data_IF_411846636030
#
_entry.id   IF_411846636030
#
_cell.length_a   1.000
_cell.length_b   1.000
_cell.length_c   1.000
_cell.angle_alpha   90.00
_cell.angle_beta   90.00
_cell.angle_gamma   90.00
#
_symmetry.space_group_name_H-M   'P 1'
#
loop_
_entity.id
_entity.type
_entity.pdbx_description
1 polymer ?
#
# COMPACT_ATOMS: atom_id res chain seq x y z
N UNK A 1 -37.86 34.36 6.56
CA UNK A 1 -36.84 33.27 6.47
C UNK A 1 -35.64 33.40 6.26
N UNK A 2 -34.62 32.90 7.15
CA UNK A 2 -33.17 33.21 6.98
C UNK A 2 -32.61 32.93 5.81
N UNK A 3 -32.60 33.68 5.11
CA UNK A 3 -30.95 32.73 3.65
C UNK A 3 -30.11 31.88 4.40
N UNK A 4 -30.07 30.68 3.51
CA UNK A 4 -29.21 29.73 4.49
C UNK A 4 -27.85 30.69 3.60
N UNK A 5 -26.85 30.52 3.75
CA UNK A 5 -25.43 30.99 3.93
C UNK A 5 -25.11 29.66 2.86
N UNK A 6 -24.76 29.39 1.48
CA UNK A 6 -24.20 28.48 0.84
C UNK A 6 -23.29 28.81 1.26
N UNK A 7 -22.23 27.64 2.43
CA UNK A 7 -20.99 27.53 2.79
C UNK A 7 -20.15 27.44 1.17
N UNK A 8 -19.54 28.19 1.24
CA UNK A 8 -18.67 28.32 -0.07
C UNK A 8 -17.73 27.49 0.29
N UNK A 9 -17.61 26.02 -0.19
CA UNK A 9 -16.95 24.71 -0.22
C UNK A 9 -15.39 25.55 -0.55
N UNK A 10 -14.50 24.75 -0.09
CA UNK A 10 -13.21 25.78 -0.11
C UNK A 10 -12.68 24.77 -1.78
N UNK A 11 -12.74 26.05 -2.41
CA UNK A 11 -11.94 25.67 -3.80
C UNK A 11 -10.39 24.90 -3.91
N UNK A 12 -10.43 23.83 -4.72
CA UNK A 12 -8.88 23.12 -4.87
C UNK A 12 -7.77 24.12 -4.70
N UNK A 13 -6.93 24.25 -3.70
CA UNK A 13 -6.20 25.09 -3.41
C UNK A 13 -5.00 25.02 -4.50
N UNK A 14 -4.83 24.27 -5.54
CA UNK A 14 -4.34 23.90 -6.42
C UNK A 14 -4.99 23.08 -7.80
N UNK A 15 -5.52 24.01 -8.55
CA UNK A 15 -5.99 23.90 -9.45
C UNK A 15 -5.80 23.38 -11.01
N UNK A 16 -3.83 23.75 -10.48
CA UNK A 16 -3.10 23.27 -11.98
C UNK A 16 -2.44 21.89 -11.95
N UNK A 17 -2.43 21.54 -10.77
CA UNK A 17 -1.63 20.42 -10.09
C UNK A 17 -1.57 19.45 -10.20
N UNK A 18 -1.75 18.41 -11.54
CA UNK A 18 -2.12 17.05 -11.82
C UNK A 18 -1.71 15.94 -10.75
N UNK A 19 -1.04 15.94 -9.93
CA UNK A 19 -0.39 14.79 -8.72
C UNK A 19 -0.93 14.98 -7.50
N UNK A 20 -2.31 15.48 -7.72
CA UNK A 20 -3.34 15.52 -6.52
C UNK A 20 -4.96 14.43 -6.65
N UNK A 21 -4.68 13.87 -5.79
CA UNK A 21 -6.15 12.95 -5.44
C UNK A 21 -7.38 13.53 -5.41
N UNK A 22 -7.29 14.88 -5.52
CA UNK A 22 -8.25 15.64 -5.07
C UNK A 22 -9.19 16.11 -6.41
N UNK A 23 -9.99 15.08 -7.20
CA UNK A 23 -10.78 15.91 -7.81
C UNK A 23 -12.55 15.54 -7.23
N UNK A 24 -12.65 16.44 -6.87
CA UNK A 24 -14.51 16.38 -6.23
C UNK A 24 -14.67 15.13 -5.63
N UNK A 25 -14.63 14.76 -4.35
CA UNK A 25 -15.15 14.20 -3.27
C UNK A 25 -16.01 14.41 -2.28
N UNK A 26 -17.07 14.23 -3.16
CA UNK A 26 -18.77 14.84 -2.19
C UNK A 26 -18.79 16.42 -2.08
N UNK A 27 -20.09 16.60 -2.06
CA UNK A 27 -20.44 17.94 -1.86
C UNK A 27 -20.39 18.09 -0.13
N UNK A 28 -19.86 17.06 0.25
CA UNK A 28 -20.22 17.11 2.03
C UNK A 28 -18.83 17.00 2.48
N UNK A 29 -18.52 17.53 3.51
CA UNK A 29 -16.89 17.13 4.04
C UNK A 29 -17.16 15.92 4.82
N UNK A 30 -16.30 15.33 4.55
CA UNK A 30 -15.68 13.79 4.76
C UNK A 30 -15.41 13.96 6.25
N UNK A 31 -16.23 13.43 7.67
CA UNK A 31 -15.85 13.68 9.05
C UNK A 31 -14.92 12.42 8.87
N UNK A 32 -13.92 13.24 9.08
CA UNK A 32 -12.31 12.58 10.19
C UNK A 32 -12.45 11.26 10.59
N UNK A 33 -13.98 11.71 11.42
CA UNK A 33 -14.03 10.83 12.88
C UNK A 33 -14.59 9.64 12.98
N UNK A 34 -15.34 9.26 11.49
CA UNK A 34 -15.68 8.16 10.92
C UNK A 34 -15.72 7.47 10.25
N UNK A 35 -14.65 6.39 10.51
CA UNK A 35 -14.19 5.25 9.58
C UNK A 35 -15.44 4.08 8.58
N UNK A 36 -16.35 4.70 9.57
CA UNK A 36 -17.34 3.89 8.78
C UNK A 36 -18.23 4.71 8.01
N UNK A 37 -17.86 5.98 7.74
CA UNK A 37 -18.74 6.83 6.64
C UNK A 37 -18.39 6.40 5.21
N UNK A 38 -19.58 6.29 4.70
CA UNK A 38 -19.42 5.67 3.28
C UNK A 38 -18.64 6.29 2.00
N UNK A 39 -18.25 7.76 2.43
CA UNK A 39 -17.38 8.51 1.59
C UNK A 39 -16.20 8.90 1.96
N UNK A 40 -15.59 8.36 3.15
CA UNK A 40 -14.52 7.80 3.76
C UNK A 40 -13.93 6.88 2.95
N UNK A 41 -14.64 5.88 2.53
CA UNK A 41 -14.34 4.52 2.86
C UNK A 41 -14.21 4.36 1.09
N UNK A 42 -14.89 5.46 0.45
CA UNK A 42 -14.75 5.55 -0.85
C UNK A 42 -13.57 5.72 -1.56
N UNK A 43 -13.36 7.20 -0.75
CA UNK A 43 -11.71 7.75 -0.87
C UNK A 43 -10.80 6.57 -0.96
N UNK A 44 -11.11 5.65 0.13
CA UNK A 44 -9.59 4.91 0.65
C UNK A 44 -9.63 4.40 -0.88
N UNK A 45 -10.62 3.57 -1.18
CA UNK A 45 -10.58 3.11 -2.49
C UNK A 45 -10.11 3.47 -3.58
N UNK A 46 -10.43 4.99 -3.71
CA UNK A 46 -10.31 5.35 -4.87
C UNK A 46 -8.75 5.16 -4.84
N UNK A 47 -7.74 6.02 -3.84
CA UNK A 47 -6.51 6.24 -3.43
C UNK A 47 -5.69 5.44 -3.39
N UNK A 48 -6.42 4.13 -3.65
CA UNK A 48 -5.35 2.95 -3.57
C UNK A 48 -5.33 2.12 -5.44
N UNK A 49 -6.68 2.15 -5.65
CA UNK A 49 -6.55 2.26 -7.19
C UNK A 49 -5.87 3.31 -8.02
N UNK A 50 -5.72 4.29 -7.58
CA UNK A 50 -5.04 5.24 -8.36
C UNK A 50 -3.70 5.08 -8.51
N UNK A 51 -3.29 4.45 -7.28
CA UNK A 51 -1.86 4.33 -7.15
C UNK A 51 -1.37 2.49 -7.70
N UNK A 52 -2.49 1.67 -7.90
CA UNK A 52 -1.86 0.69 -8.60
C UNK A 52 -2.17 0.93 -10.18
N UNK A 53 -3.27 1.89 -10.84
CA UNK A 53 -3.42 2.21 -12.18
C UNK A 53 -2.18 3.02 -12.55
N UNK A 54 -1.79 3.48 -11.73
CA UNK A 54 -0.39 4.63 -11.72
C UNK A 54 1.02 3.69 -12.22
N UNK A 55 0.90 2.54 -11.02
CA UNK A 55 2.24 1.71 -11.36
C UNK A 55 1.99 0.96 -12.73
N UNK A 56 0.93 0.18 -12.96
CA UNK A 56 0.49 -0.79 -13.86
C UNK A 56 0.49 -0.21 -15.44
N UNK A 57 0.19 0.87 -15.52
CA UNK A 57 0.79 2.02 -16.73
C UNK A 57 2.32 2.15 -16.77
N UNK A 58 3.12 1.99 -15.88
CA UNK A 58 4.32 2.37 -15.91
C UNK A 58 4.71 1.01 -16.00
N UNK A 59 4.36 -0.11 -16.06
CA UNK A 59 4.43 -1.65 -16.89
C UNK A 59 5.30 -1.63 -15.49
N UNK A 60 4.62 -1.90 -14.29
CA UNK A 60 4.61 -2.26 -12.68
C UNK A 60 3.89 -2.89 -12.23
N UNK A 61 3.85 -4.41 -12.46
CA UNK A 61 2.79 -5.41 -11.80
C UNK A 61 2.55 -4.88 -10.45
N UNK A 62 1.05 -4.28 -10.29
CA UNK A 62 0.72 -3.84 -8.59
C UNK A 62 -0.52 -4.51 -8.76
N UNK A 63 -1.02 -4.86 -7.58
CA UNK A 63 -2.70 -4.64 -7.28
C UNK A 63 -3.12 -4.48 -5.82
N UNK A 64 -4.31 -4.10 -5.48
CA UNK A 64 -4.79 -3.93 -4.37
C UNK A 64 -5.22 -5.03 -3.38
N UNK A 65 -4.03 -5.06 -2.41
CA UNK A 65 -4.46 -6.13 -1.40
C UNK A 65 -5.57 -6.42 -0.16
N UNK A 66 -6.24 -5.56 -0.42
CA UNK A 66 -7.34 -5.28 0.05
C UNK A 66 -8.69 -5.23 -0.86
N UNK A 67 -8.37 -5.93 -1.34
CA UNK A 67 -9.81 -5.99 -2.20
C UNK A 67 -10.67 -7.67 -1.80
N UNK A 68 -11.60 -7.11 -0.81
CA UNK A 68 -12.75 -7.52 -0.49
C UNK A 68 -13.58 -7.29 -1.25
N UNK A 69 -14.26 -8.65 -1.67
CA UNK A 69 -15.76 -8.39 -2.57
C UNK A 69 -16.99 -6.93 -2.04
N UNK A 70 -16.26 -5.78 -1.90
CA UNK A 70 -17.25 -4.80 -1.98
C UNK A 70 -16.98 -4.65 -3.25
N UNK A 71 -18.16 -4.62 -4.10
CA UNK A 71 -19.25 -4.15 -5.09
C UNK A 71 -19.45 -2.71 -5.44
N UNK A 72 -18.46 -2.34 -6.68
CA UNK A 72 -19.29 -1.74 -8.00
C UNK A 72 -20.05 -0.15 -7.37
N UNK A 73 -19.38 0.72 -6.74
CA UNK A 73 -20.36 1.88 -6.69
C UNK A 73 -19.00 3.49 -6.50
N UNK A 74 -17.87 2.61 -7.03
CA UNK A 74 -16.84 3.63 -7.96
C UNK A 74 -16.98 3.48 -9.52
N UNK A 75 -17.48 4.43 -10.29
CA UNK A 75 -17.35 4.33 -11.61
C UNK A 75 -16.08 4.10 -11.99
N UNK A 76 -15.62 3.88 -12.87
CA UNK A 76 -13.37 4.23 -13.66
C UNK A 76 -13.63 5.75 -13.92
N UNK A 77 -14.57 6.44 -13.88
CA UNK A 77 -14.76 7.62 -14.28
C UNK A 77 -14.03 9.11 -13.56
N UNK A 78 -13.91 8.43 -12.29
CA UNK A 78 -13.16 9.82 -11.26
C UNK A 78 -11.50 9.69 -11.98
N UNK A 79 -11.36 9.01 -12.81
CA UNK A 79 -9.50 9.20 -12.98
C UNK A 79 -9.20 9.85 -14.77
N UNK A 80 -9.44 11.35 -14.54
CA UNK A 80 -9.79 12.20 -15.48
C UNK A 80 -8.07 12.41 -16.01
N UNK A 81 -7.17 11.71 -15.96
CA UNK A 81 -5.94 11.52 -15.81
C UNK A 81 -5.36 11.34 -17.58
N UNK A 82 -6.31 10.72 -17.83
CA UNK A 82 -6.17 9.64 -19.21
C UNK A 82 -6.96 10.96 -20.36
N UNK A 83 -6.23 10.91 -21.48
CA UNK A 83 -6.84 11.40 -22.96
C UNK A 83 -8.46 10.01 -23.18
N UNK A 84 -9.33 10.98 -22.74
CA UNK A 84 -10.58 10.48 -22.93
C UNK A 84 -11.05 9.97 -24.45
N UNK A 85 -11.05 8.95 -25.21
CA UNK A 85 -11.82 9.13 -26.53
C UNK A 85 -13.26 9.53 -26.75
N UNK A 86 -13.24 10.84 -27.47
CA UNK A 86 -14.71 11.15 -27.73
C UNK A 86 -15.98 10.69 -28.42
N UNK A 87 -16.46 9.87 -27.08
CA UNK A 87 -17.04 8.82 -27.16
C UNK A 87 -18.57 9.42 -28.01
N UNK A 88 -18.63 10.29 -27.49
CA UNK A 88 -19.67 11.22 -28.96
C UNK A 88 -19.26 10.93 -30.53
N UNK A 89 -18.12 11.41 -30.70
CA UNK A 89 -17.22 11.25 -32.01
C UNK A 89 -17.46 10.03 -32.25
N UNK A 90 -16.93 8.75 -31.36
CA UNK A 90 -17.13 7.75 -32.00
C UNK A 90 -18.24 6.70 -32.36
N UNK A 91 -19.06 7.26 -31.18
CA UNK A 91 -20.43 6.73 -31.17
C UNK A 91 -21.18 7.27 -32.68
N UNK A 92 -20.78 8.30 -33.22
CA UNK A 92 -21.05 8.67 -34.18
C UNK A 92 -20.92 8.18 -35.48
N UNK A 93 -19.41 7.11 -35.94
CA UNK A 93 -18.91 6.90 -36.83
C UNK A 93 -19.38 4.96 -36.44
N UNK A 94 -20.18 4.90 -35.49
CA UNK A 94 -20.63 3.06 -34.94
C UNK A 94 -22.18 3.97 -35.67
N UNK A 95 -22.45 2.53 -36.81
CA UNK A 95 -23.41 2.35 -38.00
C UNK A 95 -23.53 0.84 -38.21
N UNK A 96 -24.83 0.27 -37.69
CA UNK A 96 -25.29 -1.17 -38.03
C UNK A 96 -26.01 -0.98 -38.95
N UNK A 97 -26.64 -1.97 -39.62
CA UNK A 97 -26.89 -2.41 -40.64
C UNK A 97 -28.42 -3.79 -40.51
N UNK A 98 -29.38 -3.57 -40.73
CA UNK A 98 -30.24 -4.52 -40.49
C UNK A 98 -31.79 -4.16 -41.51
N UNK A 99 -32.54 -5.17 -41.45
CA UNK A 99 -32.96 -5.68 -42.49
C UNK A 99 -34.45 -5.79 -41.68
N UNK A 100 -35.53 -5.09 -41.43
CA UNK A 100 -37.15 -5.71 -40.57
C UNK A 100 -37.37 -7.05 -41.47
N UNK A 101 -37.78 -7.63 -40.97
CA UNK A 101 -38.79 -8.81 -41.20
C UNK A 101 -40.17 -8.74 -40.55
N UNK A 102 -40.82 -8.56 -41.55
CA UNK A 102 -42.32 -8.03 -41.58
C UNK A 102 -43.16 -9.97 -40.66
N UNK A 103 -41.82 -10.65 -40.99
CA UNK A 103 -43.47 -11.85 -40.42
C UNK A 103 -42.81 -12.36 -38.97
N UNK A 104 -41.94 -11.08 -38.72
CA UNK A 104 -41.33 -11.77 -37.00
C UNK A 104 -42.20 -10.59 -36.26
N UNK A 105 -41.65 -11.53 -35.12
CA UNK A 105 -42.62 -10.67 -33.62
C UNK A 105 -41.60 -9.16 -33.35
N UNK A 106 -41.67 -8.90 -32.61
CA UNK A 106 -40.93 -7.57 -32.13
C UNK A 106 -39.95 -8.20 -31.50
N UNK A 107 -40.03 -9.16 -30.18
CA UNK A 107 -39.26 -10.23 -29.40
C UNK A 107 -37.88 -10.55 -30.54
N UNK A 108 -38.69 -11.34 -31.76
CA UNK A 108 -37.61 -11.79 -32.86
C UNK A 108 -37.05 -10.61 -33.31
N UNK A 109 -37.69 -9.89 -34.16
CA UNK A 109 -36.80 -8.77 -35.08
C UNK A 109 -35.54 -8.09 -33.59
N UNK A 110 -35.83 -8.11 -32.70
CA UNK A 110 -34.99 -7.82 -31.06
C UNK A 110 -33.81 -7.94 -30.71
N UNK A 111 -33.92 -9.62 -30.87
CA UNK A 111 -32.92 -9.95 -30.96
C UNK A 111 -31.82 -10.05 -31.68
N UNK A 112 -31.86 -9.54 -32.90
CA UNK A 112 -30.39 -8.75 -33.52
C UNK A 112 -30.21 -7.67 -33.03
N UNK A 113 -30.26 -7.11 -31.91
CA UNK A 113 -29.16 -6.24 -30.83
C UNK A 113 -28.34 -6.67 -29.88
N UNK A 114 -28.33 -8.00 -29.89
CA UNK A 114 -27.43 -8.69 -29.30
C UNK A 114 -26.33 -9.10 -30.42
N UNK A 115 -26.34 -9.00 -31.58
CA UNK A 115 -25.51 -9.40 -32.41
C UNK A 115 -24.80 -7.77 -32.58
N UNK A 116 -25.76 -6.87 -32.70
CA UNK A 116 -25.01 -5.43 -32.80
C UNK A 116 -23.76 -5.26 -31.51
N UNK A 117 -23.69 -5.74 -30.41
CA UNK A 117 -22.70 -5.45 -29.28
C UNK A 117 -21.69 -6.22 -30.03
N UNK A 118 -21.58 -7.54 -30.55
CA UNK A 118 -20.64 -8.20 -31.27
C UNK A 118 -19.78 -7.14 -32.57
N UNK A 119 -20.36 -6.56 -32.99
CA UNK A 119 -20.23 -5.25 -34.19
C UNK A 119 -19.50 -4.68 -33.61
N UNK A 120 -20.13 -3.88 -31.85
CA UNK A 120 -19.42 -2.77 -31.40
C UNK A 120 -18.28 -3.17 -31.22
N UNK A 121 -18.08 -4.51 -30.70
CA UNK A 121 -16.82 -4.26 -30.03
C UNK A 121 -15.56 -4.79 -31.14
N UNK A 122 -16.31 -5.32 -31.82
CA UNK A 122 -14.81 -5.36 -33.09
C UNK A 122 -14.70 -3.90 -33.67
N UNK A 123 -15.66 -3.12 -33.81
CA UNK A 123 -15.19 -1.80 -34.02
C UNK A 123 -14.39 -0.64 -32.98
N UNK A 124 -14.31 -1.08 -32.03
CA UNK A 124 -13.75 0.02 -30.66
C UNK A 124 -12.34 -0.71 -30.94
N UNK A 125 -12.33 -2.57 -31.22
CA UNK A 125 -11.25 -3.19 -31.40
C UNK A 125 -10.28 -2.51 -32.50
N UNK A 126 -10.54 -2.55 -33.85
CA UNK A 126 -10.14 -1.91 -35.31
C UNK A 126 -9.95 -0.50 -34.68
N UNK A 127 -10.39 0.61 -33.52
CA UNK A 127 -10.04 1.96 -34.05
C UNK A 127 -9.18 1.99 -32.49
N UNK A 128 -8.83 0.77 -31.94
CA UNK A 128 -7.98 1.15 -30.66
C UNK A 128 -8.96 1.82 -30.10
N UNK A 129 -10.00 1.42 -29.70
CA UNK A 129 -10.82 2.09 -28.49
C UNK A 129 -11.02 0.65 -27.22
N UNK A 130 -10.70 1.29 -26.43
CA UNK A 130 -10.54 0.47 -24.73
C UNK A 130 -12.25 0.49 -23.97
N UNK A 131 -12.96 -0.44 -24.35
CA UNK A 131 -14.61 -0.35 -23.77
C UNK A 131 -14.45 -0.46 -22.36
N UNK A 132 -13.43 -0.53 -21.63
CA UNK A 132 -13.18 -0.54 -20.15
C UNK A 132 -13.40 1.26 -19.62
N UNK A 133 -12.90 2.03 -20.99
CA UNK A 133 -13.32 3.50 -20.66
C UNK A 133 -14.52 4.60 -20.82
N UNK A 134 -15.33 3.21 -21.06
CA UNK A 134 -16.81 3.45 -21.42
C UNK A 134 -17.69 3.98 -20.25
N UNK A 135 -18.73 4.92 -19.55
CA UNK A 135 -18.84 5.01 -18.69
C UNK A 135 -20.71 4.77 -19.41
N UNK A 136 -21.51 4.96 -18.71
CA UNK A 136 -23.66 4.46 -18.62
C UNK A 136 -23.82 5.78 -19.03
N UNK A 137 -23.57 6.72 -19.67
CA UNK A 137 -23.51 7.98 -20.21
C UNK A 137 -23.04 7.46 -21.87
N UNK A 138 -22.12 6.81 -21.72
CA UNK A 138 -21.26 6.65 -23.50
C UNK A 138 -21.84 5.41 -23.49
N UNK A 139 -22.49 4.61 -22.95
CA UNK A 139 -23.60 3.57 -23.75
C UNK A 139 -24.98 3.92 -23.87
N UNK A 140 -25.31 4.54 -23.45
CA UNK A 140 -26.88 5.18 -23.36
C UNK A 140 -25.98 6.32 -24.89
N UNK A 141 -25.30 6.79 -25.16
CA UNK A 141 -24.77 7.67 -26.62
C UNK A 141 -24.86 6.63 -27.71
N UNK A 142 -24.21 5.32 -26.73
CA UNK A 142 -24.15 4.21 -28.49
C UNK A 142 -25.72 3.56 -28.73
N UNK A 143 -26.33 3.70 -27.82
CA UNK A 143 -27.76 2.96 -27.67
C UNK A 143 -28.47 3.99 -28.55
N UNK A 144 -28.45 4.99 -28.24
CA UNK A 144 -29.63 5.64 -29.26
C UNK A 144 -28.74 6.14 -30.72
N UNK A 145 -27.32 6.21 -30.71
CA UNK A 145 -27.10 5.49 -31.87
C UNK A 145 -27.86 4.80 -32.94
N UNK A 146 -27.63 3.74 -32.45
CA UNK A 146 -28.04 2.27 -32.98
C UNK A 146 -29.62 2.61 -33.11
N UNK A 147 -30.42 3.45 -32.14
CA UNK A 147 -31.86 3.56 -32.85
C UNK A 147 -32.17 4.74 -33.82
N UNK A 148 -31.08 5.09 -34.14
CA UNK A 148 -30.88 6.15 -35.12
C UNK A 148 -30.80 5.75 -36.54
N UNK A 149 -29.74 4.47 -36.63
CA UNK A 149 -29.47 3.59 -37.69
C UNK A 149 -30.46 2.83 -38.05
N UNK A 150 -31.60 2.61 -37.23
CA UNK A 150 -32.85 2.00 -37.42
C UNK A 150 -33.42 3.01 -37.72
N UNK A 151 -33.91 4.40 -38.08
CA UNK A 151 -34.98 4.97 -38.16
C UNK A 151 -36.08 4.72 -39.12
N UNK A 152 -35.71 4.25 -40.38
CA UNK A 152 -36.21 3.03 -41.08
C UNK A 152 -37.47 2.49 -41.01
N UNK A 153 -37.09 1.91 -39.83
CA UNK A 153 -38.07 0.85 -39.14
C UNK A 153 -39.85 1.12 -39.06
N UNK A 154 -40.68 0.57 -39.68
CA UNK A 154 -42.11 0.81 -39.34
C UNK A 154 -42.70 1.17 -38.24
N UNK A 155 -42.08 0.72 -36.80
CA UNK A 155 -42.95 0.55 -35.73
C UNK A 155 -41.86 0.33 -34.58
N UNK A 156 -41.66 2.00 -33.75
CA UNK A 156 -41.18 2.12 -32.65
C UNK A 156 -40.76 1.11 -32.09
N UNK A 157 -41.94 0.07 -31.19
CA UNK A 157 -41.65 -1.09 -30.25
C UNK A 157 -40.78 -1.88 -30.92
N UNK A 158 -40.57 -2.16 -32.34
CA UNK A 158 -39.41 -3.40 -32.72
C UNK A 158 -38.42 -2.26 -32.44
N UNK A 159 -37.61 -1.35 -32.46
CA UNK A 159 -36.55 -0.10 -32.58
C UNK A 159 -36.10 -0.34 -30.88
N UNK A 160 -37.43 -0.52 -30.28
CA UNK A 160 -37.08 -0.11 -28.77
C UNK A 160 -36.99 -1.77 -28.64
N UNK A 161 -37.26 -2.47 -28.57
CA UNK A 161 -36.61 -3.94 -28.45
C UNK A 161 -35.44 -4.61 -28.74
N UNK A 162 -35.05 -3.84 -30.18
CA UNK A 162 -33.17 -3.91 -30.50
C UNK A 162 -32.45 -3.18 -29.58
N UNK A 163 -32.61 -1.81 -29.19
CA UNK A 163 -32.01 -0.66 -28.84
C UNK A 163 -32.20 -1.25 -26.96
N UNK A 164 -32.73 -2.10 -26.54
CA UNK A 164 -32.73 -2.57 -24.87
C UNK A 164 -32.51 -3.98 -24.98
N UNK A 165 -31.94 -4.98 -26.00
CA UNK A 165 -30.99 -6.70 -26.23
C UNK A 165 -30.06 -5.68 -26.42
N UNK A 166 -29.67 -4.51 -27.25
CA UNK A 166 -28.17 -3.99 -27.78
C UNK A 166 -27.65 -3.24 -26.06
N UNK A 167 -28.60 -2.69 -25.62
CA UNK A 167 -28.15 -2.18 -24.10
C UNK A 167 -27.88 -2.86 -23.30
N UNK A 168 -28.79 -3.44 -23.07
CA UNK A 168 -28.57 -4.74 -21.97
C UNK A 168 -27.57 -5.71 -21.84
N UNK A 169 -26.90 -6.41 -23.33
CA UNK A 169 -25.99 -7.10 -23.79
C UNK A 169 -24.35 -5.95 -23.44
N UNK A 170 -24.41 -4.84 -23.49
CA UNK A 170 -23.52 -4.10 -24.12
C UNK A 170 -22.79 -3.50 -22.79
N UNK A 171 -23.68 -3.25 -21.91
CA UNK A 171 -23.85 -3.05 -20.51
C UNK A 171 -23.29 -4.35 -19.67
N UNK A 172 -23.62 -5.73 -19.91
CA UNK A 172 -23.41 -6.79 -19.27
C UNK A 172 -21.92 -7.31 -19.49
N UNK A 173 -21.69 -6.95 -21.34
CA UNK A 173 -20.51 -7.26 -21.35
C UNK A 173 -19.32 -6.16 -21.01
N UNK A 174 -19.80 -5.08 -20.66
CA UNK A 174 -18.80 -4.42 -20.00
C UNK A 174 -18.00 -4.50 -18.81
N UNK A 175 -19.17 -4.79 -17.84
CA UNK A 175 -19.39 -5.10 -16.57
C UNK A 175 -18.82 -6.66 -16.37
N UNK A 176 -18.72 -7.79 -16.91
CA UNK A 176 -17.90 -9.03 -17.15
C UNK A 176 -16.75 -8.73 -17.53
N UNK A 177 -16.64 -7.32 -18.53
CA UNK A 177 -15.00 -7.36 -18.76
C UNK A 177 -13.88 -6.35 -17.63
N UNK A 178 -15.26 -5.31 -16.50
CA UNK A 178 -14.45 -4.87 -15.74
C UNK A 178 -13.93 -6.01 -14.15
N UNK A 179 -15.11 -6.82 -14.93
CA UNK A 179 -14.66 -8.37 -13.09
C UNK A 179 -13.46 -9.14 -13.88
N UNK A 180 -13.35 -9.36 -14.90
CA UNK A 180 -12.11 -9.94 -16.01
C UNK A 180 -10.94 -9.05 -15.83
N UNK A 181 -10.99 -7.85 -15.64
CA UNK A 181 -9.79 -7.00 -15.61
C UNK A 181 -9.37 -6.80 -14.48
N UNK A 182 -10.22 -6.67 -13.43
CA UNK A 182 -9.88 -7.23 -11.97
C UNK A 182 -9.52 -8.29 -11.36
N UNK A 183 -10.05 -9.54 -11.95
CA UNK A 183 -9.88 -10.52 -11.95
C UNK A 183 -7.79 -11.05 -12.26
N UNK A 184 -7.97 -10.39 -13.62
CA UNK A 184 -6.51 -10.50 -14.09
C UNK A 184 -5.74 -9.78 -13.28
N UNK A 185 -5.62 -8.30 -12.67
CA UNK A 185 -4.88 -7.80 -11.52
C UNK A 185 -4.55 -8.69 -10.60
N UNK A 186 -5.20 -9.60 -9.87
CA UNK A 186 -4.83 -10.00 -8.90
C UNK A 186 -4.39 -11.15 -9.22
N UNK A 187 -4.16 -11.94 -10.83
CA UNK A 187 -2.97 -12.48 -11.18
C UNK A 187 -1.96 -12.07 -11.09
N UNK A 188 -1.45 -10.94 -11.60
CA UNK A 188 -0.18 -10.12 -11.63
C UNK A 188 1.19 -10.97 -10.95
N UNK A 189 1.96 -11.31 -11.75
CA UNK A 189 3.57 -12.18 -11.23
C UNK A 189 4.00 -10.72 -10.99
N UNK A 190 4.87 -10.07 -10.71
CA UNK A 190 6.00 -9.34 -11.27
C UNK A 190 7.42 -10.42 -11.27
N UNK A 191 7.78 -9.94 -12.49
CA UNK A 191 8.97 -10.82 -13.10
C UNK A 191 10.33 -11.30 -12.70
N UNK A 192 10.35 -10.01 -11.32
CA UNK A 192 11.84 -10.26 -10.66
C UNK A 192 11.45 -10.45 -9.18
N UNK A 193 10.42 -11.16 -9.16
CA UNK A 193 9.89 -11.56 -7.74
C UNK A 193 10.35 -13.16 -7.43
N UNK A 194 11.13 -13.57 -5.83
CA UNK A 194 11.51 -14.61 -5.49
C UNK A 194 10.60 -15.60 -5.58
N UNK A 195 10.23 -16.85 -6.09
CA UNK A 195 9.38 -17.69 -5.57
C UNK A 195 9.65 -18.03 -4.06
N UNK A 196 9.10 -18.02 -3.50
CA UNK A 196 8.84 -18.63 -1.80
C UNK A 196 7.67 -19.56 -1.75
N UNK A 197 8.37 -20.60 -1.05
CA UNK A 197 7.51 -21.68 -0.93
C UNK A 197 6.18 -21.52 0.16
N UNK A 198 4.74 -21.58 -0.48
CA UNK A 198 3.53 -20.99 0.37
C UNK A 198 3.45 -19.46 0.73
N UNK A 199 4.07 -19.00 -0.09
CA UNK A 199 3.73 -17.58 -0.25
C UNK A 199 2.47 -16.98 -0.90
N UNK A 200 1.74 -16.36 -0.23
CA UNK A 200 0.62 -15.90 -0.57
C UNK A 200 0.36 -15.19 -1.55
N UNK A 201 -0.48 -15.46 -2.92
CA UNK A 201 -0.87 -14.74 -3.81
C UNK A 201 -0.33 -13.32 -3.98
N UNK A 202 -0.71 -12.34 -2.92
CA UNK A 202 -0.56 -11.18 -2.84
C UNK A 202 0.37 -10.45 -2.87
N UNK A 203 1.86 -11.80 -2.82
CA UNK A 203 3.45 -11.25 -2.65
C UNK A 203 3.91 -11.13 -3.93
N UNK A 204 2.97 -12.13 -5.20
CA UNK A 204 4.04 -12.10 -6.11
C UNK A 204 3.97 -11.14 -6.92
N UNK A 205 3.60 -9.85 -6.74
CA UNK A 205 3.78 -8.90 -7.37
C UNK A 205 3.79 -7.59 -6.27
N UNK A 206 3.89 -6.16 -6.53
CA UNK A 206 4.13 -5.31 -6.05
C UNK A 206 2.19 -4.91 -5.46
N UNK A 207 2.13 -4.54 -4.25
CA UNK A 207 0.70 -4.45 -3.80
C UNK A 207 0.46 -3.10 -2.73
N UNK A 208 -0.71 -2.32 -2.87
CA UNK A 208 -0.91 -1.37 -2.22
C UNK A 208 -1.86 -1.82 -1.28
N UNK A 209 -2.10 -1.43 -0.41
CA UNK A 209 -2.40 -1.38 1.15
C UNK A 209 -2.80 0.20 1.76
N UNK A 210 -3.73 0.43 2.63
CA UNK A 210 -4.24 1.43 3.55
C UNK A 210 -3.24 0.97 4.56
N UNK A 211 -2.39 1.88 4.93
CA UNK A 211 -1.90 2.89 5.96
C UNK A 211 -2.50 3.42 7.42
N UNK A 212 -3.42 2.32 8.42
CA UNK A 212 -4.64 2.96 8.57
C UNK A 212 -3.92 3.92 10.03
N UNK A 213 -2.53 3.74 10.10
CA UNK A 213 -1.97 4.84 11.26
C UNK A 213 -1.91 5.83 10.59
N UNK A 214 -2.04 6.37 9.46
CA UNK A 214 -1.69 7.60 9.16
C UNK A 214 -3.75 8.04 8.91
N UNK A 215 -4.15 8.46 10.20
CA UNK A 215 -5.56 8.87 10.21
C UNK A 215 -5.54 10.31 9.75
N UNK A 216 -4.55 11.36 9.56
CA UNK A 216 -4.54 12.76 9.60
C UNK A 216 -4.96 13.37 10.34
N UNK A 217 -4.92 12.83 11.50
CA UNK A 217 -5.02 13.55 13.16
C UNK A 217 -3.36 14.11 13.56
N UNK A 218 -2.55 12.68 13.33
CA UNK A 218 -1.44 13.30 13.26
C UNK A 218 -0.33 14.12 12.67
N UNK A 219 -1.01 15.03 11.74
CA UNK A 219 -0.69 15.55 11.18
C UNK A 219 -0.80 17.08 10.87
N UNK A 220 0.11 17.71 11.28
CA UNK A 220 0.29 19.25 12.48
C UNK A 220 1.35 20.17 11.40
N UNK A 221 1.50 21.39 11.50
CA UNK A 221 2.41 22.43 11.05
C UNK A 221 3.32 21.93 12.08
N UNK A 222 3.86 21.84 12.55
CA UNK A 222 4.80 21.56 13.88
C UNK A 222 5.48 20.25 13.35
N UNK A 223 5.21 19.59 12.90
CA UNK A 223 5.34 18.27 12.08
C UNK A 223 5.59 18.06 10.88
N UNK A 224 5.34 19.36 10.06
CA UNK A 224 6.12 19.54 8.90
C UNK A 224 7.42 20.27 8.71
N UNK A 225 8.68 19.87 8.06
CA UNK A 225 9.99 20.78 7.68
C UNK A 225 9.10 21.90 6.74
N UNK A 226 8.53 23.03 6.87
CA UNK A 226 8.56 24.09 5.62
C UNK A 226 8.91 24.67 5.50
N UNK A 227 9.88 24.90 4.18
CA UNK A 227 11.05 25.50 3.85
C UNK A 227 10.68 26.96 4.24
N UNK A 228 11.83 27.89 4.77
CA UNK A 228 11.95 28.84 4.74
C UNK A 228 10.74 30.18 4.23
N UNK A 229 11.09 29.63 2.95
CA UNK A 229 10.38 30.21 1.89
C UNK A 229 8.46 29.96 1.62
N UNK A 230 8.13 29.34 2.02
CA UNK A 230 7.08 28.74 2.36
C UNK A 230 6.14 29.03 3.58
N UNK A 231 6.64 29.60 4.73
CA UNK A 231 6.60 29.37 6.30
C UNK A 231 4.76 29.68 6.06
N UNK A 232 4.09 30.44 5.44
CA UNK A 232 2.88 31.11 5.51
C UNK A 232 1.75 30.01 4.44
N UNK A 233 2.63 28.77 4.20
CA UNK A 233 1.42 28.03 3.59
C UNK A 233 1.33 26.99 4.75
N UNK A 234 0.23 26.64 5.25
CA UNK A 234 -0.23 25.26 6.22
C UNK A 234 -0.83 24.33 5.59
N UNK A 235 -0.04 23.62 4.85
CA UNK A 235 -0.71 22.53 3.83
C UNK A 235 -1.98 21.45 4.50
N UNK A 236 -1.64 21.41 5.85
CA UNK A 236 -2.57 20.97 6.98
C UNK A 236 -4.36 21.08 7.23
N UNK A 237 -4.29 22.37 6.63
CA UNK A 237 -5.80 23.04 6.67
C UNK A 237 -6.17 22.47 5.16
N UNK A 238 -5.18 22.45 3.91
CA UNK A 238 -6.13 22.63 3.01
C UNK A 238 -5.97 21.07 1.84
N UNK A 239 -5.81 20.16 2.96
CA UNK A 239 -5.44 18.64 2.31
C UNK A 239 -6.80 17.78 2.95
N UNK A 240 -6.75 16.77 2.22
CA UNK A 240 -7.03 15.41 2.40
C UNK A 240 -5.82 14.63 2.37
N UNK A 241 -5.85 13.82 3.82
CA UNK A 241 -4.71 13.30 4.01
C UNK A 241 -5.14 11.45 3.95
N UNK A 242 -4.05 10.52 3.11
CA UNK A 242 -4.27 9.53 2.77
C UNK A 242 -3.11 8.52 3.18
N UNK A 243 -2.65 7.57 4.31
CA UNK A 243 -2.39 6.52 4.36
C UNK A 243 -2.15 5.45 3.43
N UNK A 244 -1.15 5.23 2.88
CA UNK A 244 -0.76 4.26 1.73
C UNK A 244 0.50 3.34 2.43
N UNK A 245 0.61 1.95 2.15
CA UNK A 245 1.94 1.33 1.77
C UNK A 245 1.87 0.84 0.55
N UNK A 246 2.73 0.46 0.24
CA UNK A 246 3.43 -0.25 -1.17
C UNK A 246 4.54 -0.88 -0.82
N UNK A 247 4.01 -2.11 -0.82
CA UNK A 247 4.93 -3.11 -0.79
C UNK A 247 5.40 -4.19 -1.64
N UNK A 248 6.79 -4.05 -1.77
CA UNK A 248 7.07 -5.26 -3.06
C UNK A 248 6.92 -6.58 -2.88
N UNK A 249 6.88 -7.45 -3.71
CA UNK A 249 7.23 -8.75 -3.58
C UNK A 249 8.71 -9.22 -3.17
N UNK A 250 8.93 -10.56 -2.79
CA UNK A 250 9.55 -10.80 -2.17
C UNK A 250 11.16 -10.85 -3.46
N UNK A 251 12.02 -9.35 -3.44
CA UNK A 251 13.02 -9.32 -4.43
C UNK A 251 14.27 -10.28 -4.22
N UNK A 252 15.48 -10.43 -4.92
CA UNK A 252 16.35 -10.50 -5.00
C UNK A 252 17.33 -9.45 -4.48
N UNK A 253 18.26 -10.04 -3.29
CA UNK A 253 19.01 -8.61 -2.55
C UNK A 253 20.17 -8.45 -3.48
N UNK A 254 20.77 -9.56 -4.21
CA UNK A 254 21.81 -9.12 -5.07
C UNK A 254 21.65 -8.85 -6.30
N UNK A 255 20.13 -8.66 -6.79
CA UNK A 255 19.57 -8.90 -8.27
C UNK A 255 19.52 -7.04 -8.85
N UNK A 256 20.81 -6.55 -9.71
CA UNK A 256 20.60 -4.96 -9.89
C UNK A 256 19.49 -5.05 -10.24
N UNK A 257 18.25 -6.20 -10.91
CA UNK A 257 16.83 -5.87 -11.29
C UNK A 257 15.73 -5.52 -10.32
N UNK A 258 16.44 -6.25 -9.22
CA UNK A 258 15.50 -5.77 -7.78
C UNK A 258 15.96 -4.16 -7.25
N UNK A 259 16.77 -3.83 -7.37
CA UNK A 259 17.23 -2.38 -7.33
C UNK A 259 16.42 -1.20 -8.53
N UNK A 260 16.77 -1.64 -9.56
CA UNK A 260 16.04 -0.73 -10.55
C UNK A 260 14.37 -0.95 -10.55
N UNK A 261 13.89 -2.16 -9.93
CA UNK A 261 12.25 -2.73 -9.78
C UNK A 261 11.96 -1.14 -8.71
N UNK A 262 12.70 -0.83 -7.39
CA UNK A 262 12.72 -0.17 -6.52
C UNK A 262 12.38 1.28 -6.06
N UNK A 263 13.57 1.52 -7.35
CA UNK A 263 14.11 2.63 -8.07
C UNK A 263 12.99 3.76 -8.86
N UNK A 264 12.03 2.49 -9.57
CA UNK A 264 11.51 2.81 -10.91
C UNK A 264 10.18 3.06 -10.46
N UNK A 265 9.50 2.36 -9.05
CA UNK A 265 8.33 2.04 -7.77
C UNK A 265 8.52 3.82 -7.42
N UNK A 266 9.64 3.71 -7.10
CA UNK A 266 9.94 5.24 -5.80
C UNK A 266 10.04 6.41 -7.02
N UNK A 267 10.56 6.09 -8.25
CA UNK A 267 10.07 7.06 -9.19
C UNK A 267 9.34 7.93 -9.43
N UNK A 268 8.08 6.96 -9.91
CA UNK A 268 6.85 6.71 -10.51
C UNK A 268 5.75 7.36 -9.43
N UNK A 269 5.79 7.01 -8.23
CA UNK A 269 5.17 7.70 -7.31
C UNK A 269 5.06 9.26 -7.21
N UNK A 270 6.61 9.26 -6.60
CA UNK A 270 6.93 10.91 -6.65
C UNK A 270 6.76 11.52 -7.84
N UNK A 271 6.57 11.14 -9.21
CA UNK A 271 6.36 11.84 -10.15
C UNK A 271 5.21 12.32 -10.27
N UNK A 272 4.23 11.66 -9.96
CA UNK A 272 2.93 11.49 -10.21
C UNK A 272 1.71 11.55 -8.73
N UNK A 273 2.43 11.60 -7.71
CA UNK A 273 1.51 11.89 -6.69
C UNK A 273 2.28 13.11 -5.95
N UNK A 274 1.11 13.29 -4.99
CA UNK A 274 1.86 15.16 -4.34
C UNK A 274 2.53 13.95 -2.95
N UNK A 275 3.70 13.62 -2.95
CA UNK A 275 4.28 12.74 -1.70
C UNK A 275 4.59 13.92 -0.35
N UNK A 276 3.93 14.24 0.43
CA UNK A 276 4.40 15.32 1.45
C UNK A 276 5.36 15.02 2.12
N UNK A 277 6.68 15.47 2.14
CA UNK A 277 7.42 15.10 3.42
C UNK A 277 8.24 16.68 3.56
N UNK A 278 8.77 16.50 4.70
CA UNK A 278 8.30 15.76 6.19
C UNK A 278 7.46 15.32 6.88
N UNK A 279 6.96 14.44 7.33
CA UNK A 279 6.07 14.24 8.44
C UNK A 279 6.45 13.69 9.24
N UNK A 280 6.47 14.02 10.51
CA UNK A 280 7.29 12.89 11.91
C UNK A 280 6.92 11.97 12.73
N UNK A 281 5.73 11.96 11.64
CA UNK A 281 4.57 10.31 12.55
C UNK A 281 4.34 9.65 11.14
N UNK A 282 3.79 8.59 12.18
CA UNK A 282 3.26 7.43 10.95
C UNK A 282 3.64 6.65 9.71
N UNK A 283 4.34 7.97 8.65
CA UNK A 283 5.14 7.53 7.92
C UNK A 283 6.54 6.22 8.25
N UNK A 284 6.42 5.34 7.28
CA UNK A 284 7.94 4.02 7.62
C UNK A 284 8.33 3.59 6.47
N UNK A 285 9.37 3.22 6.63
CA UNK A 285 9.98 2.25 5.51
C UNK A 285 10.52 1.14 6.51
N UNK A 286 9.78 -0.46 5.73
CA UNK A 286 10.25 -1.07 6.49
C UNK A 286 11.01 -2.49 5.54
N UNK A 287 11.99 -2.96 5.90
CA UNK A 287 12.64 -3.62 5.30
C UNK A 287 12.29 -5.27 5.55
N UNK A 288 12.51 -5.98 5.08
CA UNK A 288 11.74 -7.52 5.21
C UNK A 288 12.93 -8.44 4.87
N UNK A 289 13.49 -8.89 5.80
CA UNK A 289 15.21 -9.76 5.66
C UNK A 289 14.42 -11.24 5.78
N UNK A 290 14.35 -12.04 4.38
CA UNK A 290 14.32 -13.65 4.57
C UNK A 290 15.35 -13.88 4.17
N UNK A 291 15.18 -15.37 4.41
CA UNK A 291 16.06 -16.49 4.09
C UNK A 291 15.63 -17.79 3.80
N UNK A 292 15.88 -17.97 2.72
CA UNK A 292 15.22 -19.18 2.14
C UNK A 292 15.17 -20.60 3.18
N UNK A 293 16.39 -20.84 3.67
CA UNK A 293 16.53 -22.10 4.55
C UNK A 293 15.97 -21.84 6.21
N UNK A 294 15.79 -20.62 6.25
CA UNK A 294 15.31 -19.87 7.82
C UNK A 294 16.32 -19.42 8.29
N UNK A 295 16.14 -18.75 9.75
CA UNK A 295 17.61 -18.05 10.50
C UNK A 295 17.83 -18.88 11.20
N UNK A 296 18.86 -19.00 11.62
CA UNK A 296 19.76 -19.41 12.82
C UNK A 296 20.08 -18.93 13.81
N UNK A 297 20.20 -19.30 15.02
CA UNK A 297 20.34 -18.28 16.28
C UNK A 297 21.84 -17.94 16.32
N UNK A 298 22.98 -18.19 15.52
CA UNK A 298 23.91 -17.76 15.25
C UNK A 298 23.84 -16.28 14.62
N UNK A 299 23.31 -16.33 13.56
CA UNK A 299 23.25 -15.75 12.27
C UNK A 299 22.06 -14.52 13.41
N UNK A 300 21.37 -14.59 14.14
CA UNK A 300 20.42 -13.63 14.91
C UNK A 300 21.15 -13.10 15.88
N UNK A 301 22.29 -13.58 16.15
CA UNK A 301 23.08 -12.96 17.38
C UNK A 301 23.61 -11.68 16.72
N UNK A 302 24.43 -12.39 15.68
CA UNK A 302 25.35 -11.29 14.52
C UNK A 302 24.64 -9.96 14.14
N UNK A 303 23.71 -10.50 13.59
CA UNK A 303 22.78 -9.23 13.10
C UNK A 303 22.10 -8.56 14.41
N UNK A 304 21.92 -8.99 14.83
CA UNK A 304 21.51 -7.96 16.57
C UNK A 304 22.60 -7.15 16.74
N UNK A 305 23.58 -7.88 16.74
CA UNK A 305 24.96 -7.43 17.35
C UNK A 305 25.47 -6.13 15.88
N UNK A 306 25.81 -6.16 15.24
CA UNK A 306 25.93 -5.84 13.71
C UNK A 306 24.69 -4.47 14.43
N UNK A 307 23.38 -4.37 14.45
CA UNK A 307 22.44 -3.38 14.80
C UNK A 307 22.94 -2.93 15.58
N UNK A 308 22.81 -3.24 17.00
CA UNK A 308 23.28 -2.40 18.18
C UNK A 308 24.63 -1.13 17.55
N UNK A 309 25.54 -1.99 17.08
CA UNK A 309 26.68 -1.27 16.81
C UNK A 309 26.98 -0.19 15.46
N UNK A 310 26.28 0.05 14.76
CA UNK A 310 25.30 0.26 13.68
C UNK A 310 24.20 1.39 13.97
N UNK A 311 23.42 1.25 14.51
CA UNK A 311 21.90 2.16 14.58
C UNK A 311 22.50 3.24 14.99
N UNK A 312 23.52 4.05 15.92
CA UNK A 312 23.91 5.21 16.44
C UNK A 312 24.09 5.61 15.18
N UNK A 313 25.01 5.42 14.46
CA UNK A 313 25.90 5.95 13.23
C UNK A 313 24.33 5.87 12.12
N UNK A 314 23.39 5.03 12.19
CA UNK A 314 22.38 5.38 10.75
C UNK A 314 21.28 6.04 11.47
N UNK A 315 21.14 6.20 12.88
CA UNK A 315 20.20 7.57 13.72
C UNK A 315 20.48 8.69 12.63
N UNK A 316 21.62 9.31 12.59
CA UNK A 316 21.98 10.15 11.51
C UNK A 316 21.26 10.51 10.36
N UNK A 317 21.29 9.50 9.50
CA UNK A 317 20.47 9.49 8.48
C UNK A 317 19.57 9.53 7.79
N UNK A 318 18.43 9.58 9.20
CA UNK A 318 17.25 10.40 9.31
C UNK A 318 17.12 11.54 9.86
N UNK A 319 15.78 11.63 9.68
CA UNK A 319 15.74 13.40 9.84
C UNK A 319 15.88 13.44 11.43
N UNK A 320 15.64 14.98 11.01
CA UNK A 320 16.79 15.71 12.81
C UNK A 320 15.29 15.29 13.62
N UNK A 321 14.48 14.81 13.63
CA UNK A 321 13.51 14.69 15.17
C UNK A 321 13.94 12.91 15.45
N UNK A 322 14.53 12.08 14.99
CA UNK A 322 14.05 10.35 14.96
C UNK A 322 15.30 10.63 16.53
N UNK A 323 16.10 11.25 16.77
CA UNK A 323 16.29 11.34 18.20
C UNK A 323 15.71 12.05 19.53
N UNK A 324 14.39 12.84 19.04
CA UNK A 324 13.69 13.15 19.69
C UNK A 324 12.91 12.27 20.62
N UNK A 325 13.08 12.43 21.75
CA UNK A 325 12.12 11.67 22.68
C UNK A 325 11.01 11.01 22.39
N UNK A 326 9.84 12.42 22.04
CA UNK A 326 8.61 12.03 21.71
C UNK A 326 8.31 11.04 20.65
N UNK A 327 9.38 10.73 19.67
CA UNK A 327 9.57 9.61 18.49
C UNK A 327 10.17 8.05 18.71
N UNK A 328 10.52 8.02 20.65
CA UNK A 328 10.91 6.83 21.02
C UNK A 328 9.66 5.63 20.71
N UNK A 329 8.40 6.65 21.35
CA UNK A 329 7.18 5.44 20.63
C UNK A 329 6.95 4.56 19.70
N UNK A 330 7.61 5.33 18.35
CA UNK A 330 7.11 4.76 17.19
C UNK A 330 8.46 3.77 16.73
N UNK A 331 9.90 4.46 16.71
CA UNK A 331 10.91 3.93 16.19
C UNK A 331 12.26 4.17 17.30
N UNK A 332 12.16 3.44 18.66
CA UNK A 332 13.10 3.15 19.52
C UNK A 332 14.13 2.47 19.31
N UNK A 333 15.29 3.23 19.88
CA UNK A 333 16.78 2.29 19.92
C UNK A 333 16.60 1.00 20.24
N UNK A 334 17.79 0.11 19.53
CA UNK A 334 17.61 -1.20 21.03
C UNK A 334 17.70 -1.36 22.10
N UNK A 335 18.61 -0.18 22.58
CA UNK A 335 19.43 0.15 23.90
C UNK A 335 18.14 0.52 24.49
N UNK A 336 17.07 0.79 24.14
CA UNK A 336 15.94 2.08 24.70
C UNK A 336 14.73 1.20 24.35
N UNK A 337 14.45 0.99 23.42
CA UNK A 337 12.98 0.44 23.41
C UNK A 337 12.99 -1.12 23.58
N UNK A 338 13.86 -1.99 23.59
CA UNK A 338 13.37 -3.00 24.06
C UNK A 338 12.95 -3.79 25.38
N UNK A 339 12.37 -5.38 25.37
CA UNK A 339 11.99 -5.57 26.69
C UNK A 339 13.87 -6.25 27.45
N UNK A 340 14.39 -6.38 26.93
CA UNK A 340 16.06 -6.65 27.54
C UNK A 340 16.47 -5.00 28.07
N UNK A 341 16.55 -4.11 27.07
CA UNK A 341 17.42 -2.75 27.22
C UNK A 341 16.83 -2.10 28.69
N UNK A 342 15.04 -2.12 28.27
CA UNK A 342 14.33 -1.86 29.73
C UNK A 342 14.86 -2.56 30.89
N UNK A 343 14.90 -3.80 31.09
CA UNK A 343 15.37 -4.79 32.17
C UNK A 343 16.77 -4.47 32.64
N UNK A 344 17.80 -3.88 31.80
CA UNK A 344 19.12 -3.49 32.00
C UNK A 344 19.67 -1.92 32.83
N UNK A 345 18.75 -0.96 31.87
CA UNK A 345 18.82 0.26 31.90
C UNK A 345 18.24 1.08 32.01
N UNK A 346 16.80 0.78 31.82
CA UNK A 346 16.11 1.70 32.38
C UNK A 346 16.06 2.37 33.40
N UNK A 347 16.18 3.81 34.12
CA UNK A 347 16.29 4.66 35.01
C UNK A 347 15.48 3.98 36.44
N UNK A 348 14.03 3.75 36.17
CA UNK A 348 13.45 3.41 37.67
C UNK A 348 13.65 1.72 37.80
N UNK A 349 14.03 1.58 39.41
CA UNK A 349 14.31 0.07 39.61
C UNK A 349 12.83 -0.57 39.39
N UNK A 350 11.85 -0.28 39.68
CA UNK A 350 10.52 -0.64 39.29
C UNK A 350 10.26 -1.74 37.70
N UNK A 351 10.77 -0.46 37.01
CA UNK A 351 10.76 -1.09 35.57
C UNK A 351 11.46 -2.05 35.53
N UNK A 352 12.53 -2.05 35.80
CA UNK A 352 13.44 -2.85 35.93
C UNK A 352 13.35 -4.10 36.12
N UNK A 353 12.88 -3.81 37.40
CA UNK A 353 11.97 -5.77 38.25
C UNK A 353 10.68 -6.29 37.49
N UNK A 354 10.15 -5.49 36.89
CA UNK A 354 8.34 -5.72 36.06
C UNK A 354 9.57 -6.30 34.40
N UNK A 355 10.47 -6.70 34.10
CA UNK A 355 10.96 -7.00 33.08
C UNK A 355 11.84 -7.80 33.05
N UNK A 356 12.82 -8.38 34.56
CA UNK A 356 13.77 -8.70 34.75
C UNK A 356 13.23 -10.34 34.07
N UNK A 357 12.42 -11.11 34.30
CA UNK A 357 12.27 -12.43 33.53
C UNK A 357 12.58 -12.08 31.59
N UNK A 358 12.99 -11.27 31.20
CA UNK A 358 13.50 -11.28 29.57
C UNK A 358 15.46 -11.11 30.02
N UNK A 359 15.64 -10.80 30.81
CA UNK A 359 17.03 -11.34 31.09
C UNK A 359 17.73 -12.84 30.55
N UNK A 360 18.57 -13.46 30.14
CA UNK A 360 19.01 -14.33 29.97
C UNK A 360 19.21 -15.10 31.69
N UNK A 361 19.22 -16.60 31.58
CA UNK A 361 18.87 -16.81 32.44
C UNK A 361 19.84 -18.58 32.38
N UNK A 362 21.34 -18.11 32.53
CA UNK A 362 22.72 -18.90 31.69
C UNK A 362 22.98 -19.63 33.18
N UNK A 363 23.71 -20.45 33.25
CA UNK A 363 24.36 -20.95 34.63
C UNK A 363 25.83 -20.20 34.21
N UNK A 364 26.47 -20.13 35.23
CA UNK A 364 27.88 -19.66 34.85
C UNK A 364 28.54 -20.32 34.37
N UNK A 365 28.93 -21.76 34.22
CA UNK A 365 29.66 -22.17 32.61
C UNK A 365 29.37 -22.16 31.54
N UNK A 366 27.68 -22.17 31.47
CA UNK A 366 26.49 -21.28 29.72
C UNK A 366 27.42 -20.37 29.54
N UNK A 367 27.11 -19.22 30.76
CA UNK A 367 28.11 -17.87 30.09
C UNK A 367 29.50 -17.82 29.87
N UNK A 368 30.11 -18.63 30.55
CA UNK A 368 31.76 -18.22 30.01
C UNK A 368 31.87 -19.08 28.78
N UNK A 369 31.39 -20.19 28.55
CA UNK A 369 31.18 -21.00 27.45
C UNK A 369 30.46 -19.71 26.11
N UNK A 370 29.03 -19.17 26.34
CA UNK A 370 28.78 -18.32 25.49
C UNK A 370 29.48 -17.10 25.40
N UNK A 371 30.17 -16.50 25.96
CA UNK A 371 30.98 -15.26 26.04
C UNK A 371 31.92 -15.79 25.28
N UNK A 372 32.66 -16.83 25.19
CA UNK A 372 34.10 -17.45 24.36
C UNK A 372 33.69 -17.21 22.91
N UNK A 373 32.59 -18.09 22.76
CA UNK A 373 31.54 -17.56 21.22
C UNK A 373 31.56 -16.27 20.55
N UNK A 374 30.81 -15.77 21.47
CA UNK A 374 30.85 -13.95 21.49
C UNK A 374 31.92 -13.73 20.82
N UNK A 375 33.11 -13.93 21.18
CA UNK A 375 35.00 -13.14 21.25
C UNK A 375 34.88 -13.98 20.08
N UNK A 376 34.51 -14.83 19.68
CA UNK A 376 34.71 -14.95 17.95
C UNK A 376 34.50 -14.48 17.06
N UNK A 377 33.56 -13.61 17.39
CA UNK A 377 32.78 -13.23 16.24
C UNK A 377 32.62 -11.62 16.95
N UNK A 378 32.62 -10.84 17.77
CA UNK A 378 32.92 -9.49 17.98
C UNK A 378 34.17 -9.35 18.87
N UNK A 379 34.48 -8.27 18.08
CA UNK A 379 35.65 -7.31 18.80
C UNK A 379 35.45 -6.12 19.60
N UNK A 380 35.21 -6.67 21.08
CA UNK A 380 35.01 -6.03 22.50
C UNK A 380 35.82 -4.69 22.41
N UNK A 381 37.02 -4.35 22.04
CA UNK A 381 38.28 -3.68 22.41
C UNK A 381 37.58 -2.16 22.38
N UNK A 382 36.99 -2.03 21.64
CA UNK A 382 36.49 -0.13 21.05
C UNK A 382 34.75 -0.05 21.03
N UNK A 383 34.06 -0.83 21.73
CA UNK A 383 32.49 -1.18 21.93
C UNK A 383 32.43 -0.18 23.30
N UNK A 384 31.29 0.56 23.49
CA UNK A 384 30.92 1.49 24.86
C UNK A 384 30.14 0.62 25.72
N UNK A 385 30.91 0.35 26.96
CA UNK A 385 29.98 -0.63 28.24
C UNK A 385 28.65 -0.66 28.27
N UNK A 386 27.77 0.48 28.11
CA UNK A 386 26.80 -0.39 27.48
C UNK A 386 25.96 -1.06 26.40
N UNK A 387 26.76 -0.90 25.39
CA UNK A 387 26.23 -1.19 24.06
C UNK A 387 27.18 -2.57 24.58
N UNK A 388 28.53 -3.02 25.21
CA UNK A 388 28.87 -4.27 25.55
C UNK A 388 28.34 -5.17 26.18
N UNK A 389 27.49 -4.78 26.98
CA UNK A 389 26.73 -5.49 27.96
C UNK A 389 25.51 -5.66 27.87
N UNK A 390 25.08 -5.36 26.42
CA UNK A 390 23.71 -5.40 26.04
C UNK A 390 24.04 -6.68 25.29
N UNK A 391 25.30 -6.43 24.58
CA UNK A 391 26.00 -7.27 23.77
C UNK A 391 26.14 -8.28 24.17
N UNK A 392 26.82 -8.92 25.44
CA UNK A 392 27.17 -9.80 25.90
C UNK A 392 25.64 -10.60 26.44
N UNK A 393 24.98 -10.32 26.84
CA UNK A 393 23.24 -10.72 27.30
C UNK A 393 22.94 -11.36 26.04
N UNK A 394 22.64 -10.47 24.46
CA UNK A 394 22.05 -10.84 23.59
C UNK A 394 22.82 -12.35 23.37
N UNK A 395 24.47 -12.57 23.38
CA UNK A 395 24.83 -13.88 23.38
C UNK A 395 24.89 -15.12 24.29
N UNK A 396 24.10 -14.67 25.59
CA UNK A 396 23.53 -15.56 26.16
C UNK A 396 22.13 -16.73 26.22
N UNK A 397 21.83 -16.05 25.28
CA UNK A 397 20.27 -16.68 25.11
C UNK A 397 20.59 -17.89 24.10
N UNK A 398 19.83 -19.14 24.18
CA UNK A 398 19.95 -20.32 23.70
C UNK A 398 18.97 -20.55 22.46
N UNK A 399 17.96 -20.55 22.59
CA UNK A 399 16.56 -20.17 21.16
C UNK A 399 16.86 -19.14 20.75
N UNK A 400 15.95 -18.97 19.70
CA UNK A 400 15.30 -18.12 18.95
C UNK A 400 14.25 -16.89 19.76
N UNK A 401 13.74 -18.21 19.92
CA UNK A 401 12.24 -17.14 20.28
C UNK A 401 12.65 -16.46 21.72
N UNK A 402 13.13 -17.20 22.50
CA UNK A 402 13.54 -16.07 23.71
C UNK A 402 14.45 -14.64 23.28
N UNK A 403 15.53 -15.03 22.31
CA UNK A 403 16.46 -13.68 22.11
C UNK A 403 15.45 -13.13 21.03
N UNK A 404 14.59 -13.62 20.68
CA UNK A 404 12.95 -12.36 19.72
C UNK A 404 12.57 -11.71 20.69
N UNK A 405 11.99 -12.51 21.60
CA UNK A 405 10.74 -12.00 22.81
C UNK A 405 11.80 -10.60 23.15
N UNK A 406 13.19 -11.10 23.84
CA UNK A 406 13.82 -10.15 24.66
C UNK A 406 13.87 -8.68 23.75
N UNK A 407 14.59 -8.72 22.45
CA UNK A 407 14.52 -7.76 21.79
C UNK A 407 12.99 -6.62 21.34
N UNK A 408 12.28 -7.28 21.54
CA UNK A 408 10.73 -7.23 21.14
C UNK A 408 10.37 -5.74 21.92
N UNK A 409 9.71 -5.18 21.17
CA UNK A 409 9.13 -3.59 21.76
C UNK A 409 8.64 -4.21 23.37
N UNK A 410 9.09 -3.09 24.30
CA UNK A 410 8.41 -3.15 25.69
C UNK A 410 6.89 -2.18 25.88
N UNK A 411 6.46 -2.76 26.83
CA UNK A 411 5.28 -1.23 27.02
C UNK A 411 6.25 0.33 27.26
N UNK A 412 5.66 1.06 27.64
CA UNK A 412 6.09 2.57 28.36
C UNK A 412 5.13 2.49 29.82
N UNK A 413 5.21 3.75 30.36
CA UNK A 413 4.72 3.61 31.76
C UNK A 413 3.38 3.68 31.78
N UNK A 414 3.11 4.52 30.46
CA UNK A 414 1.12 5.11 30.61
C UNK A 414 0.67 3.53 29.86
N UNK A 415 1.39 2.86 29.59
CA UNK A 415 0.76 1.11 28.74
C UNK A 415 0.77 1.02 27.29
N UNK A 416 1.64 2.46 26.95
CA UNK A 416 1.94 2.09 25.33
C UNK A 416 2.71 1.69 24.78
N UNK A 417 2.55 0.55 23.84
CA UNK A 417 3.79 -0.04 22.78
C UNK A 417 4.54 0.57 22.59
N UNK A 418 5.88 0.29 23.23
CA UNK A 418 7.01 1.12 22.41
C UNK A 418 7.20 0.57 20.96
N UNK A 419 7.40 0.73 20.24
CA UNK A 419 8.02 0.26 18.50
C UNK A 419 9.56 0.32 18.70
N UNK A 420 10.14 -1.15 18.57
CA UNK A 420 11.77 -0.55 18.29
C UNK A 420 12.01 -0.59 16.47
N UNK A 421 13.03 -0.07 16.54
CA UNK A 421 13.69 0.30 14.91
C UNK A 421 14.30 -0.93 14.25
N UNK A 422 14.41 -1.75 15.26
CA UNK A 422 14.83 -3.36 14.62
C UNK A 422 13.15 -4.36 15.74
N UNK A 423 12.74 -5.02 14.45
CA UNK A 423 11.66 -5.66 14.76
C UNK A 423 11.73 -7.39 14.12
N UNK A 424 12.51 -7.78 15.36
CA UNK A 424 12.79 -9.41 14.75
C UNK A 424 11.17 -10.48 15.00
N UNK A 425 10.87 -11.09 13.74
CA UNK A 425 9.77 -11.54 13.56
C UNK A 425 10.13 -12.91 13.04
N UNK A 426 10.46 -13.89 13.73
CA UNK A 426 10.80 -15.15 12.84
C UNK A 426 9.62 -16.08 13.43
N UNK A 427 8.62 -16.28 12.32
CA UNK A 427 7.35 -17.42 12.37
C UNK A 427 8.09 -18.38 11.63
N UNK A 428 7.67 -19.65 12.09
CA UNK A 428 8.03 -20.89 11.31
C UNK A 428 9.25 -21.46 11.95
N UNK A 429 9.62 -22.09 10.88
CA UNK A 429 10.73 -23.33 10.42
C UNK A 429 12.29 -22.20 11.03
N UNK A 430 12.67 -22.30 12.16
CA UNK A 430 14.18 -22.10 12.96
C UNK A 430 14.55 -23.54 12.58
N UNK A 431 16.04 -22.92 12.29
CA UNK A 431 17.02 -24.28 11.67
C UNK A 431 17.53 -24.50 12.65
N UNK A 432 17.45 -24.03 13.89
CA UNK A 432 18.47 -24.20 15.34
C UNK A 432 17.05 -24.66 16.34
N UNK A 433 15.71 -25.25 15.94
CA UNK A 433 14.99 -25.08 16.60
C UNK A 433 14.00 -26.37 16.35
N UNK A 434 13.12 -27.74 16.45
CA UNK A 434 12.35 -28.72 15.65
C UNK A 434 11.31 -27.68 14.37
N UNK A 435 11.64 -28.55 14.11
CA UNK A 435 10.88 -27.93 12.71
C UNK A 435 9.56 -27.98 12.90
N UNK A 436 8.37 -26.75 12.39
CA UNK A 436 7.17 -26.43 12.83
C UNK A 436 6.30 -26.56 10.99
N UNK A 437 5.05 -26.66 11.22
CA UNK A 437 4.23 -26.69 9.64
C UNK A 437 4.03 -25.36 8.86
N UNK A 438 4.93 -24.28 9.88
CA UNK A 438 4.57 -22.57 9.41
C UNK A 438 5.67 -22.47 8.42
N UNK A 439 5.28 -21.43 8.06
CA UNK A 439 6.29 -20.20 6.68
C UNK A 439 7.56 -20.27 7.20
N UNK A 440 8.34 -19.45 6.14
CA UNK A 440 9.62 -19.14 6.39
C UNK A 440 9.82 -17.87 7.48
N UNK A 441 10.80 -17.63 8.00
CA UNK A 441 11.03 -16.44 9.28
C UNK A 441 11.57 -15.41 8.65
N UNK A 442 11.10 -13.75 8.83
CA UNK A 442 11.63 -12.84 8.29
C UNK A 442 11.97 -11.88 9.87
N UNK A 443 12.93 -10.88 9.17
CA UNK A 443 13.42 -10.24 9.98
C UNK A 443 12.86 -8.54 9.69
N UNK A 444 12.14 -8.32 10.17
CA UNK A 444 11.67 -6.62 10.09
C UNK A 444 12.50 -5.65 10.23
N UNK A 445 13.08 -4.75 9.94
CA UNK A 445 13.98 -3.93 10.21
C UNK A 445 13.52 -2.43 10.02
N UNK A 446 12.89 -1.89 11.23
CA UNK A 446 12.31 -0.50 11.24
C UNK A 446 13.60 0.95 10.94
N UNK A 447 13.99 0.77 9.61
CA UNK A 447 15.08 1.66 9.91
C UNK A 447 15.11 3.13 9.40
N UNK A 448 13.57 3.58 9.18
CA UNK A 448 13.03 4.92 8.02
C UNK A 448 11.83 4.82 9.20
N UNK A 449 11.98 6.48 8.85
CA UNK A 449 10.05 6.91 8.85
C UNK A 449 10.46 7.12 7.62
N UNK A 450 9.53 6.75 6.29
CA UNK A 450 8.74 6.66 5.33
C UNK A 450 9.16 7.45 4.47
N UNK A 451 10.39 7.97 4.03
CA UNK A 451 10.64 8.00 2.68
C UNK A 451 10.87 7.47 1.68
N UNK A 452 9.81 7.50 0.72
CA UNK A 452 10.65 7.17 -0.97
C UNK A 452 11.86 7.21 -1.39
N UNK A 453 12.58 8.09 -0.37
CA UNK A 453 13.83 8.51 -0.72
C UNK A 453 15.10 7.35 -0.67
N UNK A 454 15.20 6.27 -1.54
CA UNK A 454 15.66 5.58 -1.80
C UNK A 454 17.72 6.09 -2.37
N UNK A 455 17.26 7.07 -2.58
CA UNK A 455 18.11 7.92 -3.83
C UNK A 455 19.32 8.69 -3.01
N UNK A 456 18.99 9.16 -1.75
CA UNK A 456 20.17 10.04 -1.12
C UNK A 456 21.19 8.79 -0.16
#
# INVERSE_FOLDING_TARGET
MPEEKDQEYGKDPHPRERRWISRRMSIAPIDRSDDSDPDTILFKHYAIRRIVRLLLRNNIHAHDAMATAHRDDMEESDFEDEVRPDWAAVARRFTVNARYDPNRTHYQNGLIGYAFVDEFHKFCQENGLDILKMKDADIELVRDRVDECLYDWPSSIHREQVTTNFDYKLSKSWEDRKVLDVASLGTAEDPTHVRVVRLKGRYKAWSVVEDVSVDGYGMTPARYEIPRFHESVTPMEDYYWFGAEVVSPPLAFDSPQSVASIQKVCSVLRGNLRCHKPMEVSTGFHVHLGHKHGWNLLQMKRFITLWVLVESRFIHLHRKDRGAERMAIWCANLLDGTCLARALFHQDAYERFKRAGCKPRSSPGEKARNMGNMREHVDVTEIEERESEFIENIWQYTTISELTDAVSGAEDEDGDFIRPALRVRIRGNKKSEPPTTVSPGTIEVRTMHGTLDADQ
#
